data_IF_553395174654
#
_entry.id   IF_553395174654
#
_cell.length_a   1.000
_cell.length_b   1.000
_cell.length_c   1.000
_cell.angle_alpha   90.00
_cell.angle_beta   90.00
_cell.angle_gamma   90.00
#
_symmetry.space_group_name_H-M   'P 1'
#
loop_
_entity.id
_entity.type
_entity.pdbx_description
1 polymer ?
#
# COMPACT_ATOMS: atom_id res chain seq x y z
N UNK A 1 -10.90 20.17 -2.15
CA UNK A 1 -11.45 18.35 -2.91
C UNK A 1 -12.11 17.95 -1.94
N UNK A 2 -13.04 17.45 -2.19
CA UNK A 2 -13.84 16.80 -1.76
C UNK A 2 -13.45 15.82 -0.53
N UNK A 3 -13.39 14.83 0.67
CA UNK A 3 -13.10 13.90 1.55
C UNK A 3 -12.14 12.64 1.07
N UNK A 4 -10.11 13.77 1.83
CA UNK A 4 -9.68 12.92 0.26
C UNK A 4 -9.02 11.66 0.72
N UNK A 5 -9.36 11.32 2.53
CA UNK A 5 -9.38 10.28 3.04
C UNK A 5 -10.46 9.34 3.64
N UNK A 6 -10.59 8.04 4.47
CA UNK A 6 -11.00 7.66 5.08
C UNK A 6 -10.06 7.21 6.49
N UNK A 7 -10.12 7.95 7.64
CA UNK A 7 -9.32 7.60 9.05
C UNK A 7 -10.43 6.70 9.88
N UNK A 8 -10.19 6.01 10.34
CA UNK A 8 -10.64 5.17 11.61
C UNK A 8 -9.44 4.96 12.75
N UNK A 9 -9.33 5.22 14.01
CA UNK A 9 -9.12 5.41 14.81
C UNK A 9 -8.75 4.10 15.63
N UNK A 10 -7.97 2.99 16.14
CA UNK A 10 -7.90 2.17 16.61
C UNK A 10 -7.32 2.26 18.51
N UNK A 11 -7.22 0.93 18.99
CA UNK A 11 -7.22 0.68 20.47
C UNK A 11 -5.81 -0.05 20.54
N UNK A 12 -5.22 -0.52 19.20
CA UNK A 12 -3.56 -1.37 20.02
C UNK A 12 -3.07 -0.61 18.76
N UNK A 13 -1.06 -0.99 19.15
CA UNK A 13 -0.41 0.00 18.58
C UNK A 13 -0.15 -0.07 16.92
N UNK A 14 -1.00 -0.40 16.30
CA UNK A 14 -1.35 -0.82 14.39
C UNK A 14 -1.67 0.26 13.82
N UNK A 15 -0.92 0.76 12.57
CA UNK A 15 -1.95 1.71 11.62
C UNK A 15 -1.90 0.65 10.10
N UNK A 16 -2.85 0.57 9.92
CA UNK A 16 -3.20 0.24 8.45
C UNK A 16 -3.31 1.17 7.44
N UNK A 17 -2.31 1.58 7.02
CA UNK A 17 -2.40 2.38 5.48
C UNK A 17 -2.75 1.73 4.11
N UNK A 18 -3.54 2.04 3.41
CA UNK A 18 -4.05 1.86 2.39
C UNK A 18 -3.84 2.65 1.25
N UNK A 19 -2.76 3.00 0.62
CA UNK A 19 -2.85 4.55 -0.24
C UNK A 19 -3.43 4.34 -1.54
N UNK A 20 -3.68 3.41 -2.31
CA UNK A 20 -3.73 3.35 -3.63
C UNK A 20 -4.96 2.66 -3.87
N UNK A 21 -6.09 2.18 -2.87
CA UNK A 21 -7.16 1.97 -3.03
C UNK A 21 -8.54 2.70 -4.05
N UNK A 22 -8.35 4.66 -3.98
CA UNK A 22 -9.20 5.30 -4.29
C UNK A 22 -8.98 5.29 -5.60
N UNK A 23 -10.41 5.37 -6.28
CA UNK A 23 -10.50 5.97 -7.58
C UNK A 23 -11.18 7.16 -8.00
N UNK A 24 -11.15 8.56 -7.07
CA UNK A 24 -11.84 8.94 -7.85
C UNK A 24 -10.59 10.06 -8.24
N UNK A 25 -11.27 11.20 -9.55
CA UNK A 25 -10.13 11.33 -9.88
C UNK A 25 -10.47 13.13 -10.03
N UNK A 26 -9.42 13.73 -10.54
CA UNK A 26 -9.44 15.25 -10.49
C UNK A 26 -10.42 15.41 -11.36
N UNK A 27 -10.59 16.61 -12.07
CA UNK A 27 -11.56 17.04 -13.58
C UNK A 27 -10.24 16.92 -14.65
N UNK A 28 -8.74 17.81 -14.06
CA UNK A 28 -8.13 17.49 -15.04
C UNK A 28 -7.46 16.24 -15.26
N UNK A 29 -7.58 14.95 -14.60
CA UNK A 29 -6.70 14.05 -14.79
C UNK A 29 -7.66 13.14 -15.42
N UNK A 30 -9.04 12.95 -14.99
CA UNK A 30 -10.51 12.57 -15.84
C UNK A 30 -10.50 12.84 -17.49
N UNK A 31 -9.83 14.14 -17.39
CA UNK A 31 -10.38 14.72 -19.12
C UNK A 31 -9.17 14.19 -19.86
N UNK A 32 -7.98 14.36 -19.03
CA UNK A 32 -6.57 13.62 -19.94
C UNK A 32 -5.74 12.35 -20.37
N UNK A 33 -6.90 11.53 -19.25
CA UNK A 33 -6.61 10.08 -19.62
C UNK A 33 -6.99 9.72 -20.55
N UNK A 34 -5.97 8.27 -21.33
CA UNK A 34 -6.37 7.81 -22.69
C UNK A 34 -7.03 6.70 -21.96
N UNK A 35 -8.12 5.99 -23.41
CA UNK A 35 -8.96 5.35 -22.76
C UNK A 35 -8.86 4.07 -21.98
N UNK A 36 -7.50 3.37 -22.67
CA UNK A 36 -7.02 2.15 -22.05
C UNK A 36 -7.15 2.91 -20.42
N UNK A 37 -6.44 3.73 -19.59
CA UNK A 37 -6.64 4.47 -18.53
C UNK A 37 -7.98 4.09 -17.38
N UNK A 38 -9.32 4.64 -18.17
CA UNK A 38 -10.54 5.33 -18.09
C UNK A 38 -10.76 3.75 -16.76
N UNK A 39 -10.05 2.40 -17.22
CA UNK A 39 -10.56 1.35 -16.14
C UNK A 39 -9.61 0.74 -14.91
N UNK A 40 -8.50 2.02 -14.62
CA UNK A 40 -7.95 2.36 -13.40
C UNK A 40 -7.17 0.84 -13.43
N UNK A 41 -6.70 0.53 -14.22
CA UNK A 41 -6.22 -0.64 -14.14
C UNK A 41 -4.81 -1.27 -12.90
N UNK A 42 -4.33 0.32 -12.35
CA UNK A 42 -3.20 0.38 -11.59
C UNK A 42 -3.97 0.40 -10.06
N UNK A 43 -5.15 0.57 -9.93
CA UNK A 43 -5.33 0.46 -8.77
C UNK A 43 -5.48 -0.66 -7.73
N UNK A 44 -5.00 -0.68 -6.30
CA UNK A 44 -5.31 -1.86 -5.44
C UNK A 44 -6.63 -2.46 -5.19
N UNK A 45 -7.30 -2.36 -5.76
CA UNK A 45 -8.45 -2.84 -5.94
C UNK A 45 -9.50 -3.64 -4.81
N UNK A 46 -10.64 -3.55 -4.49
CA UNK A 46 -10.75 -4.42 -2.99
C UNK A 46 -9.97 -4.57 -1.67
N UNK A 47 -8.99 -3.61 -1.28
CA UNK A 47 -8.09 -3.46 -0.05
C UNK A 47 -8.78 -3.45 0.95
N UNK A 48 -9.47 -2.37 0.74
CA UNK A 48 -10.26 -1.67 2.08
C UNK A 48 -11.36 -3.23 2.74
N UNK A 49 -11.95 -3.74 1.60
CA UNK A 49 -12.43 -4.93 2.01
C UNK A 49 -11.76 -5.97 2.09
N UNK A 50 -10.64 -6.24 1.54
CA UNK A 50 -10.52 -7.48 1.91
C UNK A 50 -9.32 -7.74 3.54
N UNK A 51 -9.64 -6.19 4.00
CA UNK A 51 -8.90 -5.54 5.37
C UNK A 51 -10.35 -5.27 6.33
N UNK A 52 -11.37 -5.54 6.08
CA UNK A 52 -12.46 -5.06 7.10
C UNK A 52 -12.74 -5.60 7.81
N UNK A 53 -11.85 -6.62 8.64
CA UNK A 53 -11.69 -7.08 9.90
C UNK A 53 -10.79 -6.74 10.61
N UNK A 54 -10.05 -5.31 10.35
CA UNK A 54 -8.78 -4.53 11.32
C UNK A 54 -9.72 -4.39 12.09
N UNK A 55 -10.90 -3.39 11.82
CA UNK A 55 -11.53 -2.89 13.46
C UNK A 55 -11.81 -3.95 14.29
N UNK A 56 -11.80 -5.46 14.31
CA UNK A 56 -12.19 -6.23 14.89
C UNK A 56 -10.81 -6.84 15.61
N UNK A 57 -9.71 -6.57 15.40
CA UNK A 57 -8.29 -6.34 15.47
C UNK A 57 -8.24 -4.91 16.78
N UNK A 58 -8.93 -3.83 16.37
CA UNK A 58 -8.44 -3.19 16.75
C UNK A 58 -7.52 -1.85 16.48
N UNK A 59 -7.22 -2.52 15.06
CA UNK A 59 -6.12 -1.77 14.18
C UNK A 59 -7.19 -0.46 14.23
N UNK A 60 -5.87 0.69 13.70
CA UNK A 60 -6.31 2.40 13.17
C UNK A 60 -6.11 1.92 11.67
N UNK A 61 -6.97 2.21 10.78
CA UNK A 61 -7.17 2.15 9.22
C UNK A 61 -6.93 3.50 8.95
N UNK A 62 -6.46 3.70 7.34
CA UNK A 62 -6.62 4.83 6.56
C UNK A 62 -6.75 4.43 5.30
N UNK A 63 -7.15 4.69 4.61
CA UNK A 63 -7.57 4.91 3.11
C UNK A 63 -7.52 6.15 2.05
N UNK A 64 -7.05 5.69 1.27
CA UNK A 64 -6.98 7.04 0.22
C UNK A 64 -8.05 6.69 -0.56
N UNK A 65 -8.98 7.89 -1.05
CA UNK A 65 -10.08 8.33 -1.98
C UNK A 65 -9.57 8.48 -3.39
N UNK A 66 -8.46 9.49 -3.48
CA UNK A 66 -8.24 9.73 -4.81
C UNK A 66 -7.45 8.24 -5.45
N UNK A 67 -7.69 8.31 -6.86
CA UNK A 67 -6.48 7.26 -7.53
C UNK A 67 -4.88 7.67 -7.23
N UNK A 68 -4.19 6.94 -7.54
CA UNK A 68 -2.89 6.95 -7.80
C UNK A 68 -2.24 7.70 -8.94
N UNK A 69 -2.93 8.19 -9.89
CA UNK A 69 -3.29 8.80 -11.14
C UNK A 69 -3.19 10.18 -10.84
N UNK A 70 -3.58 10.32 -9.61
CA UNK A 70 -3.73 11.81 -9.30
C UNK A 70 -2.49 12.54 -8.35
N UNK A 71 -2.53 11.55 -7.84
CA UNK A 71 -0.85 11.67 -7.04
C UNK A 71 -0.50 10.30 -5.82
N UNK A 72 0.68 10.01 -6.14
CA UNK A 72 1.17 8.52 -5.93
C UNK A 72 1.73 8.99 -4.46
N UNK A 73 0.54 8.59 -3.71
CA UNK A 73 1.06 8.52 -1.95
C UNK A 73 2.51 7.61 -1.66
N UNK A 74 2.76 6.53 -2.24
CA UNK A 74 3.57 6.00 -1.25
C UNK A 74 5.00 5.87 -2.44
N UNK A 75 4.85 7.36 -3.08
CA UNK A 75 6.32 8.56 -3.40
C UNK A 75 6.16 9.59 -2.69
N UNK A 76 8.10 9.25 -2.54
CA UNK A 76 8.18 11.16 -1.57
C UNK A 76 7.91 12.23 -2.55
N UNK A 77 7.57 13.32 -1.61
CA UNK A 77 7.16 14.72 -2.17
C UNK A 77 8.12 15.03 -2.99
N UNK A 78 9.27 14.88 -3.22
CA UNK A 78 10.41 15.67 -3.78
C UNK A 78 10.71 14.55 -5.22
N UNK A 79 9.62 13.63 -5.07
CA UNK A 79 9.65 12.95 -6.64
C UNK A 79 10.95 12.03 -7.10
N UNK A 80 11.66 12.22 -5.39
CA UNK A 80 12.85 11.12 -5.95
C UNK A 80 13.11 9.95 -6.24
N UNK A 81 13.43 9.45 -7.10
CA UNK A 81 13.51 8.08 -7.55
C UNK A 81 13.76 6.88 -6.17
N UNK A 82 12.62 5.90 -5.70
CA UNK A 82 13.04 5.05 -4.97
C UNK A 82 13.85 4.02 -5.30
N UNK A 83 13.67 3.66 -6.28
CA UNK A 83 14.16 2.12 -7.22
C UNK A 83 15.03 2.81 -8.41
N UNK A 84 16.03 2.16 -9.20
CA UNK A 84 16.75 2.19 -10.14
C UNK A 84 16.53 1.60 -11.50
N UNK A 85 15.63 1.18 -11.33
CA UNK A 85 14.17 -0.19 -11.93
C UNK A 85 13.12 0.81 -12.30
N UNK A 86 12.09 0.13 -13.53
CA UNK A 86 11.09 0.61 -13.86
C UNK A 86 10.70 0.71 -12.77
N UNK A 87 9.47 2.23 -12.90
CA UNK A 87 8.78 2.59 -11.47
C UNK A 87 8.15 3.78 -11.86
N UNK A 88 6.80 4.18 -11.63
CA UNK A 88 6.54 5.14 -11.66
C UNK A 88 6.49 6.55 -10.50
N UNK A 89 6.82 7.94 -10.92
CA UNK A 89 6.97 8.76 -10.36
C UNK A 89 5.70 9.43 -9.19
N UNK A 90 6.19 10.82 -8.66
CA UNK A 90 4.56 11.00 -7.92
C UNK A 90 3.47 11.47 -8.65
N UNK A 91 3.94 11.63 -9.67
CA UNK A 91 2.77 12.00 -10.88
C UNK A 91 2.95 11.20 -11.84
N UNK A 92 2.31 9.61 -11.75
CA UNK A 92 2.53 9.12 -13.05
C UNK A 92 1.87 9.69 -14.39
N UNK A 93 3.02 9.17 -15.42
CA UNK A 93 2.84 9.28 -16.79
C UNK A 93 2.54 8.09 -17.33
N UNK A 94 2.89 7.25 -16.93
CA UNK A 94 2.84 5.88 -17.26
C UNK A 94 1.70 4.82 -16.80
N UNK A 95 1.09 4.11 -17.07
CA UNK A 95 0.51 2.31 -16.71
C UNK A 95 1.52 1.76 -16.18
N UNK A 96 1.22 0.75 -15.29
CA UNK A 96 2.13 0.15 -15.21
C UNK A 96 2.81 -0.95 -15.76
N UNK A 97 1.93 -1.02 -17.02
CA UNK A 97 2.14 -1.85 -18.34
C UNK A 97 3.53 -0.65 -19.69
N UNK A 98 4.01 0.87 -18.90
CA UNK A 98 4.63 1.50 -19.58
C UNK A 98 3.81 2.21 -20.74
N UNK A 99 2.74 1.92 -20.96
CA UNK A 99 1.41 2.61 -22.01
C UNK A 99 1.73 4.14 -21.03
N UNK A 100 1.34 5.18 -21.85
CA UNK A 100 1.12 6.44 -21.48
C UNK A 100 -0.49 6.09 -20.86
N UNK A 101 -0.49 7.45 -19.82
CA UNK A 101 -1.43 7.59 -18.74
C UNK A 101 -2.28 8.80 -19.62
N UNK A 102 -1.86 9.50 -20.12
CA UNK A 102 -2.53 10.86 -20.70
C UNK A 102 -2.39 11.00 -21.99
N UNK A 103 -3.41 11.54 -22.64
CA UNK A 103 -3.07 11.65 -24.46
C UNK A 103 -2.30 12.89 -24.56
N UNK A 104 -1.87 13.03 -25.38
CA UNK A 104 -0.59 14.46 -25.47
C UNK A 104 -1.10 15.46 -25.42
N UNK A 105 -0.24 16.00 -24.47
CA UNK A 105 -0.64 17.44 -24.09
C UNK A 105 -1.76 17.53 -22.92
N UNK A 106 -2.17 16.43 -22.56
CA UNK A 106 -3.19 16.90 -21.60
C UNK A 106 -2.97 16.31 -20.44
N UNK A 107 -1.40 16.21 -20.09
CA UNK A 107 -1.43 15.91 -18.58
C UNK A 107 -1.49 16.76 -17.66
N UNK A 108 -1.96 17.02 -16.18
CA UNK A 108 -2.03 17.80 -15.48
C UNK A 108 -1.10 18.94 -15.36
N UNK A 109 -0.94 20.27 -15.23
CA UNK A 109 -0.32 21.32 -15.21
C UNK A 109 0.17 21.46 -13.48
N UNK A 110 1.90 21.98 -13.83
CA UNK A 110 2.10 22.09 -12.60
C UNK A 110 1.66 22.66 -11.12
N UNK A 111 1.08 23.26 -11.47
CA UNK A 111 0.24 23.97 -10.66
C UNK A 111 -1.14 23.10 -9.97
N UNK A 112 -1.94 22.35 -10.91
CA UNK A 112 -2.33 21.30 -10.23
C UNK A 112 -1.58 19.94 -9.60
N UNK A 113 -0.19 19.79 -10.11
CA UNK A 113 0.18 18.53 -9.56
C UNK A 113 0.68 19.70 -7.88
N UNK A 114 0.82 20.75 -8.22
CA UNK A 114 1.39 21.11 -6.51
C UNK A 114 -0.51 21.56 -5.73
N UNK A 115 -0.81 21.43 -6.26
CA UNK A 115 -2.57 21.27 -5.39
C UNK A 115 -3.23 20.02 -5.02
N UNK A 116 -2.20 18.55 -6.02
CA UNK A 116 -2.85 17.88 -5.40
C UNK A 116 -1.91 16.96 -4.21
N UNK A 117 -0.68 17.72 -4.44
CA UNK A 117 0.45 17.67 -3.06
C UNK A 117 0.05 18.12 -1.75
N UNK A 118 -0.55 19.53 -1.79
CA UNK A 118 -0.58 20.31 -0.73
C UNK A 118 -2.39 19.67 -0.40
N UNK A 119 -3.35 19.05 -1.27
CA UNK A 119 -4.59 18.89 -0.80
C UNK A 119 -5.07 17.40 -0.70
N UNK A 120 -4.29 16.21 -1.15
CA UNK A 120 -4.07 14.83 -1.04
C UNK A 120 -2.70 14.24 0.09
N UNK A 121 -1.57 14.85 -1.01
CA UNK A 121 -0.56 13.69 -0.66
C UNK A 121 -0.43 14.12 1.03
N UNK A 122 -0.37 15.71 1.26
CA UNK A 122 0.43 16.25 2.68
C UNK A 122 -0.80 15.63 3.77
N UNK A 123 -2.48 15.74 3.39
CA UNK A 123 -3.06 15.06 4.77
C UNK A 123 -3.22 13.41 5.04
N UNK A 124 -2.60 12.69 3.79
CA UNK A 124 -2.37 11.38 4.03
C UNK A 124 -1.19 11.08 5.08
N UNK A 125 -0.22 12.08 4.42
CA UNK A 125 1.08 11.59 5.45
C UNK A 125 1.00 12.11 6.61
N UNK A 126 0.54 13.17 6.97
CA UNK A 126 0.01 13.86 8.09
C UNK A 126 -0.93 12.97 8.90
N UNK A 127 -1.84 12.51 8.17
CA UNK A 127 -2.66 11.34 9.41
C UNK A 127 -1.61 10.37 9.88
N UNK A 128 -0.63 9.79 9.05
CA UNK A 128 -0.03 8.77 9.31
C UNK A 128 1.22 9.22 10.32
N UNK A 129 1.67 10.32 10.34
CA UNK A 129 2.36 10.58 11.14
C UNK A 129 1.80 10.82 12.21
N UNK A 130 0.83 11.90 12.57
CA UNK A 130 -0.07 11.79 13.85
C UNK A 130 -0.41 10.47 14.48
N UNK A 131 -0.72 9.87 13.91
CA UNK A 131 -1.41 8.06 14.09
C UNK A 131 0.12 7.47 15.21
N UNK A 132 0.85 7.47 14.18
CA UNK A 132 1.99 6.73 14.94
C UNK A 132 2.65 7.14 16.34
N UNK A 133 2.56 8.85 16.11
CA UNK A 133 3.12 9.33 16.97
C UNK A 133 2.63 9.30 18.66
N UNK A 134 0.93 9.20 17.90
CA UNK A 134 -0.13 8.73 19.24
C UNK A 134 0.05 7.14 19.94
N UNK A 135 0.32 6.36 19.19
CA UNK A 135 0.66 5.03 19.52
C UNK A 135 2.09 4.97 19.96
N UNK A 136 2.68 5.31 19.27
CA UNK A 136 4.32 5.53 20.28
C UNK A 136 3.78 5.91 21.84
N UNK A 137 3.44 7.09 21.57
CA UNK A 137 2.95 7.85 23.41
C UNK A 137 2.19 7.11 23.96
N UNK A 138 1.28 6.23 23.56
CA UNK A 138 0.27 5.84 24.34
C UNK A 138 0.97 3.91 24.64
N UNK A 139 1.72 3.26 23.87
CA UNK A 139 2.02 1.78 24.14
C UNK A 139 3.49 1.94 24.12
N UNK A 140 4.08 3.28 24.03
CA UNK A 140 5.84 2.75 23.62
C UNK A 140 6.23 2.41 22.42
N UNK A 141 5.77 1.67 21.41
CA UNK A 141 5.89 1.77 19.77
C UNK A 141 4.79 1.79 19.46
N UNK A 142 5.04 1.63 18.07
CA UNK A 142 3.68 1.63 16.89
C UNK A 142 4.09 0.60 15.65
N UNK A 143 3.24 0.14 15.56
CA UNK A 143 3.31 -1.08 13.88
C UNK A 143 2.55 -0.07 12.60
N UNK A 144 3.38 -0.15 11.34
CA UNK A 144 2.59 0.38 10.56
C UNK A 144 2.49 -0.98 9.04
N UNK A 145 1.40 -1.02 8.67
CA UNK A 145 1.31 -2.08 7.70
C UNK A 145 0.65 -1.82 6.49
N UNK A 146 1.63 -1.54 5.50
CA UNK A 146 1.52 -0.81 4.12
C UNK A 146 1.07 -1.62 3.14
N UNK A 147 -0.63 -1.71 3.51
CA UNK A 147 -1.19 -2.94 2.10
C UNK A 147 -1.64 -2.48 0.96
N UNK A 148 -0.59 -3.20 0.10
CA UNK A 148 -0.90 -3.14 -1.48
C UNK A 148 -1.46 -4.24 -2.14
N UNK A 149 -1.73 -4.18 -3.06
CA UNK A 149 -1.39 -5.22 -4.53
C UNK A 149 -1.57 -4.47 -5.41
N UNK A 150 -1.09 -5.89 -6.60
CA UNK A 150 -0.82 -5.26 -7.93
C UNK A 150 -1.46 -6.95 -8.68
N UNK A 151 -1.79 -6.64 -10.28
CA UNK A 151 -1.36 -7.33 -11.16
C UNK A 151 -0.72 -8.18 -10.73
N UNK A 152 -1.02 -9.93 -10.92
CA UNK A 152 0.30 -10.98 -10.57
C UNK A 152 1.16 -11.04 -11.91
N UNK A 153 0.42 -10.48 -13.05
CA UNK A 153 1.44 -10.02 -14.76
C UNK A 153 1.79 -8.96 -14.73
N UNK A 154 2.54 -8.17 -14.48
CA UNK A 154 3.17 -6.91 -15.19
C UNK A 154 4.78 -6.66 -15.74
N UNK A 155 4.54 -7.57 -17.09
CA UNK A 155 6.20 -7.80 -17.66
C UNK A 155 7.11 -6.84 -17.66
N UNK A 156 6.57 -5.34 -17.70
CA UNK A 156 7.31 -4.02 -17.51
C UNK A 156 7.94 -3.37 -16.28
N UNK A 157 7.47 -4.50 -15.09
CA UNK A 157 7.96 -4.04 -13.79
C UNK A 157 8.90 -5.42 -13.51
N UNK A 158 8.37 -6.89 -13.88
CA UNK A 158 8.94 -7.81 -13.04
C UNK A 158 8.22 -8.72 -14.05
N UNK A 159 9.86 -9.87 -14.33
CA UNK A 159 9.44 -11.09 -15.35
C UNK A 159 8.75 -12.16 -14.09
N UNK A 160 7.93 -13.03 -15.47
CA UNK A 160 6.69 -14.02 -14.90
C UNK A 160 5.42 -13.90 -13.88
N UNK A 161 5.05 -14.67 -13.35
CA UNK A 161 4.31 -14.32 -12.50
C UNK A 161 4.56 -14.04 -10.77
N UNK A 162 3.79 -12.71 -10.30
CA UNK A 162 4.50 -12.51 -8.58
C UNK A 162 4.13 -13.26 -8.17
N UNK A 163 4.92 -13.78 -6.64
CA UNK A 163 4.54 -14.57 -5.73
C UNK A 163 3.06 -14.30 -5.11
N UNK A 164 2.34 -14.84 -4.61
CA UNK A 164 1.03 -14.47 -3.74
C UNK A 164 1.35 -13.51 -3.04
N UNK A 165 1.99 -13.22 -1.97
CA UNK A 165 2.65 -12.87 -0.71
C UNK A 165 4.19 -12.10 -1.01
N UNK A 166 3.96 -10.72 -1.09
CA UNK A 166 5.28 -10.37 -1.22
C UNK A 166 5.54 -8.97 -0.18
N UNK A 167 6.32 -9.61 0.91
CA UNK A 167 6.92 -8.99 2.00
C UNK A 167 7.91 -7.63 1.99
N UNK A 168 7.88 -6.47 2.07
CA UNK A 168 9.04 -5.59 2.21
C UNK A 168 9.01 -5.13 3.47
N UNK A 169 10.19 -4.95 3.57
CA UNK A 169 10.81 -4.28 5.03
C UNK A 169 11.66 -3.48 4.81
N UNK A 170 12.30 -2.87 3.72
CA UNK A 170 13.33 -2.17 2.84
C UNK A 170 14.58 -2.52 2.85
N UNK A 171 14.82 -4.05 2.56
CA UNK A 171 15.89 -4.87 3.44
C UNK A 171 16.21 -5.22 4.50
N UNK A 172 15.11 -4.73 5.36
CA UNK A 172 15.58 -4.83 6.69
C UNK A 172 15.87 -4.04 7.42
N UNK A 173 15.98 -2.60 6.58
CA UNK A 173 15.90 -1.36 7.50
C UNK A 173 14.95 -0.66 8.02
N UNK A 174 13.68 -1.20 7.81
CA UNK A 174 12.24 -0.47 8.16
C UNK A 174 11.65 -1.54 9.42
N UNK A 175 11.88 -2.96 10.14
CA UNK A 175 11.66 -2.98 11.16
C UNK A 175 12.94 -4.18 11.63
N UNK A 176 12.03 -4.66 12.90
CA UNK A 176 13.32 -5.33 13.52
C UNK A 176 13.71 -6.84 13.04
N UNK A 177 14.75 -7.41 12.40
CA UNK A 177 14.78 -8.43 11.96
C UNK A 177 14.07 -9.75 12.54
N UNK A 178 13.24 -10.14 13.73
CA UNK A 178 12.94 -10.94 14.16
C UNK A 178 11.68 -10.76 13.95
N UNK A 179 10.87 -9.45 13.97
CA UNK A 179 9.59 -9.31 13.44
C UNK A 179 9.53 -10.06 12.03
N UNK A 180 10.91 -9.60 10.85
CA UNK A 180 10.65 -9.83 9.65
C UNK A 180 10.90 -11.44 9.66
N UNK A 181 11.55 -12.27 10.41
CA UNK A 181 11.31 -13.66 9.90
C UNK A 181 10.12 -14.20 10.25
N UNK A 182 9.49 -13.45 11.75
CA UNK A 182 8.03 -14.24 12.25
C UNK A 182 6.92 -14.10 10.76
N UNK A 183 7.05 -12.92 10.01
CA UNK A 183 6.20 -12.74 9.37
C UNK A 183 6.77 -13.63 8.11
N UNK A 184 7.40 -13.85 7.65
CA UNK A 184 7.71 -14.64 6.53
C UNK A 184 7.45 -16.31 7.22
N UNK A 185 7.53 -16.63 8.01
CA UNK A 185 7.55 -18.17 8.79
C UNK A 185 5.71 -18.28 8.99
N UNK A 186 4.94 -17.42 9.03
CA UNK A 186 3.44 -17.05 8.94
C UNK A 186 3.15 -17.40 7.02
N UNK A 187 4.11 -16.27 6.40
CA UNK A 187 3.69 -16.77 4.63
C UNK A 187 4.14 -18.33 4.38
N UNK A 188 5.52 -18.58 4.56
CA UNK A 188 5.65 -20.09 4.35
C UNK A 188 4.75 -21.31 4.76
N UNK A 189 3.87 -20.79 6.07
CA UNK A 189 3.04 -22.11 6.86
C UNK A 189 1.74 -21.74 6.03
N UNK A 190 1.27 -20.98 5.49
CA UNK A 190 0.28 -20.50 4.13
C UNK A 190 0.29 -21.75 3.35
N UNK A 191 0.06 -22.88 3.55
CA UNK A 191 -0.53 -23.99 2.37
C UNK A 191 -1.26 -23.34 0.87
N UNK A 192 -0.68 -23.49 -0.04
CA UNK A 192 -1.43 -23.26 -2.03
C UNK A 192 -0.63 -21.91 -2.29
N UNK A 193 0.06 -21.05 -1.07
CA UNK A 193 0.54 -19.68 -1.32
C UNK A 193 1.97 -19.74 -1.78
N UNK A 194 2.40 -18.67 -2.32
CA UNK A 194 3.67 -18.58 -2.85
C UNK A 194 3.65 -17.11 -1.78
N UNK A 195 5.21 -16.94 -1.67
CA UNK A 195 5.55 -15.78 -0.44
C UNK A 195 7.59 -15.67 -1.61
N UNK A 196 7.40 -14.18 -0.77
CA UNK A 196 8.96 -13.69 -1.03
C UNK A 196 8.76 -12.38 0.33
N UNK A 197 10.59 -12.29 0.80
CA UNK A 197 10.71 -11.11 1.87
C UNK A 197 11.73 -10.41 1.03
N UNK A 198 11.44 -9.31 0.82
CA UNK A 198 12.03 -8.15 0.08
C UNK A 198 12.78 -8.54 -1.64
N UNK A 199 11.59 -9.24 -2.23
CA UNK A 199 12.18 -9.56 -3.71
C UNK A 199 12.15 -7.97 -4.65
N UNK A 200 10.92 -8.13 -5.40
CA UNK A 200 10.57 -7.02 -6.38
C UNK A 200 10.35 -5.94 -5.50
N UNK A 201 9.34 -5.95 -4.64
CA UNK A 201 8.38 -5.16 -3.48
C UNK A 201 9.46 -5.05 -2.19
N UNK A 202 10.25 -4.16 -1.96
CA UNK A 202 11.38 -4.02 -0.50
C UNK A 202 10.17 -3.17 0.09
N UNK A 203 9.55 -2.91 0.02
CA UNK A 203 8.78 -1.62 0.78
C UNK A 203 8.70 0.10 -0.34
N UNK A 204 7.81 0.22 -0.04
CA UNK A 204 7.58 1.58 -1.45
C UNK A 204 7.97 2.91 -0.04
N UNK A 205 7.58 4.26 -0.26
CA UNK A 205 7.94 5.73 0.21
C UNK A 205 7.62 5.87 1.49
N UNK A 206 6.41 5.17 1.95
CA UNK A 206 5.33 4.81 3.34
C UNK A 206 6.42 3.96 4.28
N UNK A 207 6.67 2.78 3.90
CA UNK A 207 7.78 1.84 4.81
C UNK A 207 8.86 2.33 4.88
N UNK A 208 9.68 2.93 3.69
CA UNK A 208 11.04 3.59 4.07
C UNK A 208 11.06 4.73 5.23
N UNK A 209 10.23 5.65 4.80
CA UNK A 209 9.97 6.60 5.62
C UNK A 209 9.81 6.57 7.21
N UNK A 210 8.63 5.78 7.41
CA UNK A 210 7.69 5.85 8.63
C UNK A 210 8.67 4.37 9.31
N UNK A 211 9.20 3.90 8.97
CA UNK A 211 10.04 2.32 9.30
C UNK A 211 10.93 3.04 10.03
N UNK A 212 11.36 3.16 11.15
CA UNK A 212 12.65 4.04 12.08
C UNK A 212 12.75 2.63 13.58
N UNK A 213 13.08 1.72 12.86
CA UNK A 213 13.21 1.00 14.18
C UNK A 213 13.75 0.96 15.72
N UNK A 214 14.84 1.71 15.24
CA UNK A 214 15.68 2.68 16.19
C UNK A 214 15.11 3.18 17.35
N UNK A 215 13.59 3.79 16.76
CA UNK A 215 12.39 4.84 17.33
C UNK A 215 11.54 3.92 17.64
N UNK A 216 11.49 2.62 17.91
CA UNK A 216 10.29 1.64 18.01
C UNK A 216 9.32 1.58 17.02
N UNK A 217 9.53 2.49 16.18
CA UNK A 217 8.37 2.03 14.49
C UNK A 217 8.65 1.39 13.96
N UNK A 218 8.42 0.38 13.51
CA UNK A 218 8.08 -0.56 12.41
C UNK A 218 7.50 -0.94 12.05
N UNK A 219 7.67 -0.63 10.40
CA UNK A 219 7.02 -0.68 8.94
C UNK A 219 7.09 -2.29 8.02
N UNK A 220 5.88 -2.48 7.78
CA UNK A 220 6.53 -3.92 6.94
C UNK A 220 5.24 -3.37 5.92
N UNK A 221 5.64 -3.85 4.74
CA UNK A 221 4.98 -3.76 3.30
C UNK A 221 4.23 -5.08 2.97
N UNK A 222 3.05 -5.50 2.77
CA UNK A 222 2.72 -6.47 2.05
C UNK A 222 2.13 -6.07 0.85
N UNK A 223 2.58 -6.92 -0.70
CA UNK A 223 2.25 -6.93 -1.37
C UNK A 223 1.36 -7.70 -2.47
N UNK A 224 0.25 -8.11 -2.18
CA UNK A 224 -0.20 -8.99 -2.82
C UNK A 224 -0.56 -8.77 -4.36
N UNK A 225 -0.28 -10.49 -4.75
CA UNK A 225 -0.87 -10.72 -6.08
C UNK A 225 -2.27 -10.55 -5.91
N UNK A 226 -3.28 -9.59 -7.31
CA UNK A 226 -4.73 -9.46 -7.36
C UNK A 226 -5.49 -10.57 -7.46
N UNK A 227 -4.51 -12.00 -8.14
CA UNK A 227 -5.36 -13.18 -8.30
C UNK A 227 -5.73 -13.75 -7.45
N UNK A 228 -5.18 -13.49 -6.31
CA UNK A 228 -5.46 -14.18 -4.67
C UNK A 228 -6.67 -14.16 -4.43
N UNK A 229 -7.06 -12.71 -5.18
CA UNK A 229 -8.83 -12.23 -4.11
C UNK A 229 -9.84 -11.90 -4.88
N UNK A 230 -8.98 -11.79 -6.53
CA UNK A 230 -9.74 -11.14 -7.62
C UNK A 230 -10.06 -11.37 -8.56
N UNK A 231 -10.60 -11.18 -10.06
CA UNK A 231 -10.34 -11.23 -11.42
C UNK A 231 -9.30 -9.79 -11.78
N UNK A 232 -8.30 -10.49 -12.21
CA UNK A 232 -7.54 -9.15 -12.65
C UNK A 232 -7.71 -8.52 -13.79
N UNK A 233 -9.34 -8.77 -14.66
CA UNK A 233 -9.81 -8.22 -15.80
C UNK A 233 -10.76 -7.80 -15.53
N UNK A 234 -11.13 -6.48 -16.19
CA UNK A 234 -12.84 -5.91 -16.12
C UNK A 234 -13.52 -6.57 -16.20
N UNK A 235 -14.69 -6.43 -14.75
CA UNK A 235 -14.60 -5.47 -14.26
C UNK A 235 -14.13 -5.42 -12.67
N UNK A 236 -13.05 -6.04 -12.81
CA UNK A 236 -11.66 -6.47 -11.34
C UNK A 236 -12.67 -6.54 -10.40
N UNK A 237 -13.71 -8.00 -10.42
CA UNK A 237 -14.65 -8.37 -9.64
C UNK A 237 -14.08 -8.86 -8.44
N UNK A 238 -14.57 -8.64 -6.93
CA UNK A 238 -14.17 -9.19 -6.16
C UNK A 238 -14.65 -10.80 -6.16
N UNK A 239 -13.33 -11.97 -5.67
CA UNK A 239 -13.87 -13.26 -5.61
C UNK A 239 -13.63 -13.26 -4.08
N UNK A 240 -15.53 -13.99 -3.56
CA UNK A 240 -15.21 -14.08 -2.66
C UNK A 240 -14.89 -15.17 -2.03
N UNK A 241 -15.03 -16.53 -2.86
CA UNK A 241 -14.18 -17.69 -2.80
C UNK A 241 -12.74 -17.52 -2.80
N UNK A 242 -11.87 -16.83 -3.41
CA UNK A 242 -10.42 -16.90 -3.41
C UNK A 242 -10.09 -16.41 -1.59
N UNK A 243 -11.01 -14.82 -1.73
CA UNK A 243 -10.69 -13.60 -1.09
C UNK A 243 -11.31 -14.17 0.69
N UNK A 244 -11.50 -15.57 1.03
CA UNK A 244 -11.87 -16.07 1.93
C UNK A 244 -10.24 -16.43 2.66
N UNK A 245 -9.88 -16.96 2.22
CA UNK A 245 -8.68 -18.38 2.19
C UNK A 245 -7.29 -16.81 2.67
N UNK A 246 -6.98 -15.80 1.64
CA UNK A 246 -6.61 -14.93 1.24
C UNK A 246 -6.21 -14.24 2.75
N UNK A 247 -7.91 -13.54 3.10
CA UNK A 247 -7.92 -12.49 4.41
C UNK A 247 -7.69 -13.97 5.88
N UNK A 248 -7.57 -15.05 5.61
CA UNK A 248 -7.07 -15.85 6.85
C UNK A 248 -5.18 -15.22 7.12
N UNK A 249 -4.66 -15.57 6.47
CA UNK A 249 -3.84 -15.48 5.91
C UNK A 249 -2.91 -13.77 6.76
N UNK A 250 -3.90 -12.88 5.89
CA UNK A 250 -3.62 -11.65 6.65
C UNK A 250 -3.84 -11.16 7.78
N UNK A 251 -5.12 -11.64 8.26
CA UNK A 251 -5.52 -11.84 9.60
C UNK A 251 -4.52 -12.46 10.67
N UNK A 252 -3.95 -13.52 10.36
CA UNK A 252 -2.87 -13.89 11.08
C UNK A 252 -1.15 -13.29 10.93
N UNK A 253 -0.97 -12.92 9.56
CA UNK A 253 0.07 -12.03 9.57
C UNK A 253 -0.13 -11.14 10.85
N UNK A 254 -1.45 -10.42 10.81
CA UNK A 254 -1.50 -8.87 11.71
C UNK A 254 -1.55 -9.72 13.02
N UNK A 255 -2.66 -10.20 13.46
CA UNK A 255 -2.33 -10.91 14.88
C UNK A 255 -0.71 -11.06 15.25
N UNK A 256 0.41 -11.93 14.30
CA UNK A 256 1.55 -11.85 15.08
C UNK A 256 2.16 -10.94 14.88
N UNK A 257 2.06 -10.33 13.90
CA UNK A 257 2.78 -8.85 14.06
C UNK A 257 2.39 -7.61 15.69
N UNK A 258 1.63 -8.05 15.99
CA UNK A 258 0.66 -7.16 17.16
C UNK A 258 1.14 -8.38 18.17
N UNK A 259 1.34 -9.79 18.08
CA UNK A 259 1.75 -10.72 19.43
C UNK A 259 3.17 -10.27 19.76
N UNK A 260 4.05 -9.95 18.22
CA UNK A 260 5.16 -9.76 18.25
C UNK A 260 5.86 -8.59 18.83
N UNK A 261 4.91 -7.42 18.98
CA UNK A 261 4.85 -5.82 19.59
C UNK A 261 4.82 -5.88 21.12
N UNK A 262 3.69 -6.75 21.32
CA UNK A 262 3.40 -7.03 23.02
C UNK A 262 4.92 -7.62 23.51
N UNK A 263 5.09 -8.64 22.87
CA UNK A 263 6.41 -9.66 23.37
C UNK A 263 7.52 -8.83 23.80
N UNK A 264 7.58 -7.75 22.39
CA UNK A 264 9.06 -6.98 22.73
C UNK A 264 9.41 -5.58 23.39
N UNK A 265 7.94 -5.52 24.34
CA UNK A 265 8.06 -3.94 24.47
C UNK A 265 7.02 -4.04 25.42
N UNK A 266 6.14 -5.05 25.87
CA UNK A 266 5.47 -4.77 27.51
C UNK A 266 6.11 -5.19 28.51
#
# INVERSE_FOLDING_TARGET
MDEVLSFKRGRVPLLISMPHPGTRLTPAVDAGLVEEARALTDTDWHIPRLYDFAEELGASTLAAHYSRYVVDLNRPSDDKPLYSTATTGLYPDTLFDGRPLYREGMAPSAEERMRYLAEVWTPYHRTIAEELARLKAEFGYALLWDAHSIRSHVPHLFDGRLPDFNLGTNAGASCDPALAARLEAVCAAAEGYSHLLNGRFKGGHITRHYGQPEQHVHAVQLELAQCTYMDEQAPFAYRADLAEATRAVIRELLESLLAWGHERYA
#
